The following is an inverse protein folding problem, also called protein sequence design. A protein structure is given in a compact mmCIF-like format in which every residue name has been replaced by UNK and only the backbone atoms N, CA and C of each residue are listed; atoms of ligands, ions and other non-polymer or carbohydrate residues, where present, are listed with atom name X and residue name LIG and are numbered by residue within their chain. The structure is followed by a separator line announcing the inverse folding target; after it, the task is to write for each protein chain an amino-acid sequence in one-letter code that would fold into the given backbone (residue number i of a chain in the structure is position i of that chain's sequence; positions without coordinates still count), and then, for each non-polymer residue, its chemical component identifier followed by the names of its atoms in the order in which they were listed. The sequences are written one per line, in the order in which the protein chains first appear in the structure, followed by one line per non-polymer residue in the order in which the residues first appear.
data_IF_985604466192
#
_entry.id   IF_985604466192
#
_cell.length_a   1.000
_cell.length_b   1.000
_cell.length_c   1.000
_cell.angle_alpha   90.00
_cell.angle_beta   90.00
_cell.angle_gamma   90.00
#
_symmetry.space_group_name_H-M   'P 1'
#
loop_
_entity.id
_entity.type
_entity.pdbx_description
1 polymer ?
#
# COMPACT_ATOMS: atom_id res chain seq x y z
N UNK A 1 0.42 -3.89 7.52
CA UNK A 1 -0.72 -5.45 7.52
C UNK A 1 -2.12 -4.80 7.47
N UNK A 2 -2.78 -4.60 7.35
CA UNK A 2 -4.55 -4.41 7.11
C UNK A 2 -5.09 -4.65 8.49
N UNK A 3 -6.36 -3.72 8.71
CA UNK A 3 -6.53 -4.15 10.25
C UNK A 3 -7.48 -5.07 10.40
N UNK A 4 -7.45 -6.04 11.19
CA UNK A 4 -8.56 -7.41 11.06
C UNK A 4 -9.96 -6.95 10.76
N UNK A 5 -10.61 -7.71 10.29
CA UNK A 5 -12.45 -7.40 9.90
C UNK A 5 -12.53 -8.68 9.61
N UNK A 6 -13.99 -8.96 10.01
CA UNK A 6 -14.84 -9.79 9.68
C UNK A 6 -16.43 -9.00 8.79
N UNK A 7 -16.81 -10.46 7.52
CA UNK A 7 -17.99 -9.88 7.16
C UNK A 7 -18.91 -10.78 8.05
N UNK A 8 -20.17 -10.39 7.76
CA UNK A 8 -21.40 -10.58 8.15
C UNK A 8 -22.14 -11.16 6.68
N UNK A 9 -22.33 -12.24 6.62
CA UNK A 9 -22.74 -12.80 5.56
C UNK A 9 -24.22 -12.82 5.56
N UNK A 10 -25.53 -12.77 5.59
CA UNK A 10 -27.08 -12.79 5.64
C UNK A 10 -27.28 -13.27 4.46
N UNK A 11 -28.07 -14.07 4.02
CA UNK A 11 -28.46 -15.02 3.17
C UNK A 11 -29.39 -16.35 3.38
N UNK A 12 -30.46 -16.60 2.83
CA UNK A 12 -31.58 -17.85 3.03
C UNK A 12 -30.61 -18.80 1.76
N UNK A 13 -30.23 -18.57 0.92
CA UNK A 13 -29.56 -19.07 -0.10
C UNK A 13 -28.25 -19.81 0.61
N UNK A 14 -28.40 -20.93 1.21
CA UNK A 14 -26.91 -21.36 2.24
C UNK A 14 -25.72 -21.91 1.34
N UNK A 15 -25.96 -22.56 0.02
CA UNK A 15 -25.41 -22.76 -1.60
C UNK A 15 -24.87 -21.75 -1.46
N UNK A 16 -24.78 -20.30 -1.68
CA UNK A 16 -24.78 -19.38 -2.46
C UNK A 16 -23.70 -18.47 -1.35
N UNK A 17 -24.26 -18.79 0.21
CA UNK A 17 -23.54 -18.31 1.29
C UNK A 17 -22.48 -18.49 1.51
N UNK A 18 -22.14 -20.11 1.91
CA UNK A 18 -20.82 -21.23 1.74
C UNK A 18 -20.23 -20.42 0.38
N UNK A 19 -20.72 -20.69 -0.65
CA UNK A 19 -19.49 -20.03 -1.85
C UNK A 19 -18.97 -18.86 -1.45
N UNK A 20 -19.68 -17.72 -1.43
CA UNK A 20 -19.26 -16.89 -1.25
C UNK A 20 -18.26 -16.56 -0.06
N UNK A 21 -18.51 -16.80 1.78
CA UNK A 21 -17.99 -16.98 2.43
C UNK A 21 -16.68 -18.19 2.05
N UNK A 22 -16.40 -19.31 1.37
CA UNK A 22 -15.24 -19.42 0.92
C UNK A 22 -14.22 -18.61 0.09
N UNK A 23 -15.05 -17.86 -0.83
CA UNK A 23 -14.50 -17.10 -1.72
C UNK A 23 -13.50 -15.83 -0.77
N UNK A 24 -14.24 -15.53 -0.31
CA UNK A 24 -13.41 -14.84 1.11
C UNK A 24 -12.89 -15.33 1.80
N UNK A 25 -12.73 -16.03 2.38
CA UNK A 25 -11.77 -16.98 2.99
C UNK A 25 -10.67 -17.33 2.37
N UNK A 26 -10.45 -17.61 1.44
CA UNK A 26 -9.91 -18.02 0.69
C UNK A 26 -8.89 -17.07 0.17
N UNK A 27 -9.59 -16.34 -0.42
CA UNK A 27 -8.95 -15.51 -1.73
C UNK A 27 -8.57 -14.15 -0.78
N UNK A 28 -8.98 -13.78 0.05
CA UNK A 28 -8.59 -12.64 0.90
C UNK A 28 -8.36 -12.97 2.88
N UNK A 29 -8.48 -13.92 2.80
CA UNK A 29 -7.83 -14.04 4.80
C UNK A 29 -8.77 -13.40 5.82
N UNK A 30 -10.09 -13.18 5.12
CA UNK A 30 -11.10 -12.75 5.76
C UNK A 30 -11.95 -13.42 6.67
N UNK A 31 -12.50 -13.22 8.05
CA UNK A 31 -12.78 -13.49 8.95
C UNK A 31 -14.53 -14.15 7.95
N UNK A 32 -15.40 -14.95 7.76
CA UNK A 32 -17.30 -14.87 7.52
C UNK A 32 -17.56 -15.55 8.75
N UNK A 33 -18.20 -14.90 9.26
CA UNK A 33 -19.95 -15.55 10.10
C UNK A 33 -21.11 -15.25 9.05
N UNK A 34 -21.55 -16.65 9.16
CA UNK A 34 -22.66 -16.60 7.87
C UNK A 34 -24.18 -16.92 8.73
N UNK A 35 -25.31 -16.28 8.68
CA UNK A 35 -26.53 -16.25 9.11
C UNK A 35 -27.73 -16.39 7.81
N UNK A 36 -28.61 -17.27 8.16
CA UNK A 36 -29.93 -17.46 7.54
C UNK A 36 -30.96 -16.93 7.74
N UNK A 37 -31.19 -15.93 8.96
CA UNK A 37 -32.12 -14.81 9.10
C UNK A 37 -31.77 -13.80 9.82
N UNK A 38 -32.97 -13.01 9.84
CA UNK A 38 -32.13 -11.82 10.23
C UNK A 38 -32.57 -11.66 12.09
N UNK A 39 -33.07 -12.64 12.38
CA UNK A 39 -32.73 -13.12 13.86
C UNK A 39 -31.75 -13.80 14.19
N UNK A 40 -31.22 -14.26 13.73
CA UNK A 40 -29.63 -15.09 13.61
C UNK A 40 -28.53 -14.07 13.88
N UNK A 41 -28.96 -13.00 12.29
CA UNK A 41 -27.61 -12.18 12.04
C UNK A 41 -28.04 -11.10 13.63
N UNK A 42 -29.09 -10.74 14.56
CA UNK A 42 -29.60 -9.93 15.44
C UNK A 42 -28.61 -10.49 16.57
N UNK A 43 -28.51 -11.69 16.98
CA UNK A 43 -27.98 -12.37 17.59
C UNK A 43 -26.58 -12.83 17.91
N UNK A 44 -25.93 -13.08 16.67
CA UNK A 44 -24.25 -12.55 16.19
C UNK A 44 -24.00 -11.45 16.66
N UNK A 45 -25.18 -10.22 16.12
CA UNK A 45 -24.38 -8.60 16.49
C UNK A 45 -24.77 -8.39 18.46
N UNK A 46 -25.51 -9.04 19.10
CA UNK A 46 -25.59 -8.54 20.43
C UNK A 46 -24.87 -9.37 21.41
N UNK A 47 -24.26 -11.12 20.97
CA UNK A 47 -23.62 -11.76 21.84
C UNK A 47 -22.13 -11.10 22.08
N UNK A 48 -21.99 -10.08 21.78
CA UNK A 48 -20.56 -8.90 22.19
C UNK A 48 -19.89 -9.77 21.56
N UNK A 49 -19.27 -10.76 20.87
CA UNK A 49 -17.80 -11.12 20.82
C UNK A 49 -17.77 -11.13 18.99
N UNK A 50 -17.19 -10.05 19.02
CA UNK A 50 -16.43 -9.79 17.61
C UNK A 50 -17.61 -9.05 16.86
N UNK A 51 -18.13 -7.82 17.29
CA UNK A 51 -19.24 -6.94 16.86
C UNK A 51 -18.25 -5.77 16.19
N UNK A 52 -17.69 -5.39 17.12
CA UNK A 52 -16.56 -4.59 16.40
C UNK A 52 -15.46 -4.35 15.29
N UNK A 53 -15.44 -6.29 15.53
CA UNK A 53 -14.71 -6.33 14.26
C UNK A 53 -15.63 -6.78 12.99
N UNK A 54 -16.93 -6.76 12.80
CA UNK A 54 -17.59 -6.19 11.34
C UNK A 54 -17.14 -4.89 10.68
N UNK A 55 -16.37 -5.36 9.20
CA UNK A 55 -16.44 -4.13 8.50
C UNK A 55 -17.65 -4.27 7.53
N UNK A 56 -18.40 -5.12 7.16
CA UNK A 56 -19.17 -5.37 6.04
C UNK A 56 -20.64 -6.22 6.32
N UNK A 57 -21.27 -5.76 6.14
CA UNK A 57 -22.84 -6.78 6.14
C UNK A 57 -22.64 -6.48 4.77
N UNK A 58 -23.00 -8.04 4.17
CA UNK A 58 -23.73 -8.38 2.92
C UNK A 58 -24.94 -9.73 3.28
N UNK A 59 -25.94 -8.94 2.61
CA UNK A 59 -27.41 -8.90 2.73
C UNK A 59 -28.49 -9.50 1.82
N UNK A 60 -28.81 -10.32 1.43
CA UNK A 60 -30.22 -10.79 0.98
C UNK A 60 -31.05 -9.64 1.04
N UNK A 61 -32.00 -9.60 0.76
CA UNK A 61 -33.20 -8.46 0.50
C UNK A 61 -34.72 -8.94 1.04
N UNK A 62 -34.90 -10.27 0.74
CA UNK A 62 -35.56 -11.60 1.03
C UNK A 62 -34.90 -12.34 2.07
N UNK A 63 -35.81 -12.51 3.67
CA UNK A 63 -35.19 -13.13 4.99
C UNK A 63 -36.34 -14.22 5.23
N UNK A 64 -36.10 -15.38 5.84
CA UNK A 64 -37.43 -16.13 6.18
C UNK A 64 -38.26 -15.30 7.12
N UNK A 65 -37.60 -14.15 7.76
CA UNK A 65 -38.70 -12.97 8.57
C UNK A 65 -37.89 -12.09 8.52
N UNK A 66 -37.96 -11.86 7.35
CA UNK A 66 -37.93 -10.04 7.71
C UNK A 66 -37.94 -9.67 5.73
N UNK A 67 -38.82 -8.53 5.07
CA UNK A 67 -38.27 -7.81 4.08
C UNK A 67 -37.42 -6.94 3.99
N UNK A 68 -36.97 -6.28 2.79
CA UNK A 68 -36.16 -5.49 2.21
C UNK A 68 -36.33 -4.30 3.40
N UNK A 69 -37.11 -3.70 3.40
CA UNK A 69 -36.98 -2.60 4.23
C UNK A 69 -36.76 -2.86 5.80
N UNK A 70 -37.07 -3.77 6.49
CA UNK A 70 -36.89 -4.30 7.79
C UNK A 70 -35.42 -4.72 8.00
N UNK A 71 -34.72 -5.30 6.79
CA UNK A 71 -33.21 -5.46 6.52
C UNK A 71 -32.49 -5.22 6.67
N UNK A 72 -33.08 -3.93 5.40
CA UNK A 72 -31.68 -2.37 5.09
C UNK A 72 -31.62 -1.47 6.33
N UNK A 73 -33.21 -1.44 7.15
CA UNK A 73 -32.99 -0.26 8.39
C UNK A 73 -32.47 -1.11 9.34
N UNK A 74 -32.31 -2.29 9.80
CA UNK A 74 -32.03 -2.92 10.85
C UNK A 74 -30.43 -2.80 10.70
N UNK A 75 -28.91 -3.14 9.78
CA UNK A 75 -28.32 -2.68 9.54
C UNK A 75 -27.52 -1.31 9.26
N UNK A 76 -28.56 -0.44 8.53
CA UNK A 76 -27.79 1.38 8.43
C UNK A 76 -28.31 1.54 9.76
N UNK A 77 -29.20 1.34 10.55
CA UNK A 77 -29.62 2.20 12.06
C UNK A 77 -28.60 1.69 12.92
N UNK A 78 -27.33 0.87 12.71
CA UNK A 78 -26.37 0.04 13.52
C UNK A 78 -25.49 0.91 13.12
N UNK A 79 -25.12 1.63 11.86
CA UNK A 79 -24.22 2.37 11.38
C UNK A 79 -23.13 1.65 10.58
N UNK A 80 -23.99 -0.03 10.36
CA UNK A 80 -22.85 -0.90 9.66
C UNK A 80 -23.12 -0.48 8.19
N UNK A 81 -21.96 -1.09 7.47
CA UNK A 81 -21.88 -0.73 5.83
C UNK A 81 -22.24 -2.10 5.27
N UNK A 82 -23.05 -1.63 4.41
CA UNK A 82 -24.30 -3.02 3.92
C UNK A 82 -23.94 -2.94 2.17
N UNK A 83 -23.92 -4.21 1.50
CA UNK A 83 -23.83 -4.29 0.46
C UNK A 83 -24.79 -5.78 0.45
N UNK A 84 -26.10 -5.33 -0.45
CA UNK A 84 -27.38 -5.67 -0.94
C UNK A 84 -26.83 -7.22 -2.15
N UNK A 85 -27.53 -8.09 -1.88
CA UNK A 85 -27.64 -9.66 -2.65
C UNK A 85 -29.21 -9.42 -3.28
N UNK A 86 -29.27 -9.50 -4.67
CA UNK A 86 -30.36 -9.55 -5.44
C UNK A 86 -30.94 -10.97 -6.22
N UNK A 87 -31.78 -11.99 -6.07
CA UNK A 87 -32.15 -12.42 -7.40
C UNK A 87 -32.68 -12.08 -8.59
N UNK A 88 -33.20 -10.66 -8.57
CA UNK A 88 -33.48 -10.27 -9.58
C UNK A 88 -33.65 -8.75 -9.59
N UNK A 89 -34.04 -8.21 -10.98
CA UNK A 89 -33.59 -6.40 -10.91
C UNK A 89 -34.52 -5.90 -11.87
N UNK A 90 -34.95 -4.93 -10.87
CA UNK A 90 -35.85 -3.58 -12.07
C UNK A 90 -36.04 -2.32 -11.52
N UNK A 91 -35.95 -1.35 -12.22
CA UNK A 91 -35.45 -0.16 -12.10
C UNK A 91 -36.15 0.69 -10.67
N UNK A 92 -37.45 0.20 -10.11
CA UNK A 92 -37.91 0.41 -8.91
C UNK A 92 -37.17 -0.04 -7.78
N UNK A 93 -36.92 -1.00 -8.01
CA UNK A 93 -36.08 -1.75 -6.72
C UNK A 93 -34.93 -1.41 -6.58
N UNK A 94 -34.07 -1.05 -7.79
CA UNK A 94 -32.90 -0.25 -7.59
C UNK A 94 -33.25 1.42 -7.20
N UNK A 95 -33.75 2.06 -7.46
CA UNK A 95 -33.94 3.15 -7.06
C UNK A 95 -34.44 3.08 -5.79
N UNK A 96 -35.20 1.99 -4.79
CA UNK A 96 -35.64 1.88 -3.61
C UNK A 96 -34.48 1.49 -2.50
N UNK A 97 -33.39 0.76 -3.00
CA UNK A 97 -32.29 0.59 -2.46
C UNK A 97 -31.03 1.46 -2.08
N UNK A 98 -30.55 2.32 -3.64
CA UNK A 98 -30.01 3.62 -3.50
C UNK A 98 -30.27 4.31 -2.71
N UNK A 99 -32.03 4.85 -2.25
CA UNK A 99 -31.95 6.12 -1.94
C UNK A 99 -31.66 5.62 -0.32
N UNK A 100 -31.37 4.46 0.41
CA UNK A 100 -30.56 4.19 1.74
C UNK A 100 -28.90 3.96 1.33
N UNK A 101 -28.61 4.40 2.84
CA UNK A 101 -26.68 3.99 2.90
C UNK A 101 -26.44 2.90 2.44
N UNK A 102 -26.84 2.17 1.17
CA UNK A 102 -26.15 1.15 0.99
C UNK A 102 -24.85 1.69 0.17
N UNK A 103 -23.71 0.49 0.51
CA UNK A 103 -22.58 0.54 -0.54
C UNK A 103 -22.84 0.29 -2.02
N UNK A 104 -22.98 -0.96 -2.36
CA UNK A 104 -23.92 -1.18 -3.43
C UNK A 104 -24.83 -2.88 -3.40
N UNK A 105 -25.31 -2.88 -4.56
CA UNK A 105 -26.10 -4.09 -4.89
C UNK A 105 -25.13 -5.34 -5.88
N UNK A 106 -25.68 -6.44 -5.82
CA UNK A 106 -25.10 -7.48 -6.09
C UNK A 106 -25.79 -8.52 -6.93
N UNK A 107 -26.50 -8.52 -8.46
CA UNK A 107 -27.19 -9.74 -8.86
C UNK A 107 -26.16 -11.30 -8.42
N UNK A 108 -27.45 -12.02 -7.97
CA UNK A 108 -27.31 -13.24 -7.93
C UNK A 108 -27.64 -14.21 -9.21
N UNK A 109 -27.08 -13.71 -10.31
CA UNK A 109 -27.87 -14.71 -11.58
C UNK A 109 -26.56 -15.20 -12.30
N UNK A 110 -25.41 -15.01 -11.93
CA UNK A 110 -23.61 -15.40 -12.43
C UNK A 110 -23.03 -16.01 -11.71
N UNK A 111 -21.94 -17.21 -11.88
CA UNK A 111 -20.73 -16.73 -11.21
C UNK A 111 -20.32 -15.61 -11.35
N UNK A 112 -19.60 -14.79 -11.86
CA UNK A 112 -18.75 -13.61 -11.87
C UNK A 112 -19.08 -12.55 -11.01
N UNK A 113 -20.64 -13.06 -10.39
CA UNK A 113 -20.87 -11.84 -9.23
C UNK A 113 -20.38 -12.29 -7.73
N UNK A 114 -20.04 -13.73 -7.57
CA UNK A 114 -18.86 -13.57 -6.66
C UNK A 114 -17.47 -13.38 -6.99
N UNK A 115 -17.33 -12.73 -8.24
CA UNK A 115 -15.60 -12.57 -8.02
C UNK A 115 -16.14 -10.67 -7.84
N UNK A 116 -17.59 -10.05 -8.59
CA UNK A 116 -17.45 -9.06 -8.35
C UNK A 116 -17.44 -8.59 -5.91
N UNK A 117 -18.23 -9.51 -5.77
CA UNK A 117 -18.19 -9.52 -4.04
C UNK A 117 -16.58 -9.30 -3.70
N UNK A 118 -16.56 -10.58 -3.94
CA UNK A 118 -14.60 -10.43 -3.22
C UNK A 118 -14.25 -9.19 -4.13
N UNK A 119 -13.94 -8.59 -4.55
CA UNK A 119 -13.41 -7.16 -5.37
C UNK A 119 -13.76 -6.14 -4.25
N UNK A 120 -15.41 -5.97 -4.23
CA UNK A 120 -16.19 -5.42 -3.51
C UNK A 120 -15.70 -5.05 -1.98
N UNK A 121 -15.67 -6.41 -1.38
CA UNK A 121 -15.05 -6.28 0.01
C UNK A 121 -13.77 -5.98 0.27
N UNK A 122 -12.50 -6.36 -0.71
CA UNK A 122 -11.50 -6.44 -0.74
C UNK A 122 -11.29 -4.40 -1.00
N UNK A 123 -11.98 -3.95 -1.59
CA UNK A 123 -11.97 -2.36 -2.06
C UNK A 123 -12.14 -1.63 -0.58
N UNK A 124 -13.39 -2.09 0.28
CA UNK A 124 -13.84 -1.37 0.95
C UNK A 124 -13.17 -2.03 2.45
N UNK A 125 -12.56 -2.74 2.70
CA UNK A 125 -11.21 -3.00 3.44
C UNK A 125 -10.02 -2.70 3.29
N UNK A 126 -9.50 -2.29 2.16
CA UNK A 126 -8.68 -1.45 1.60
C UNK A 126 -8.71 -0.19 1.99
N UNK A 127 -9.95 0.51 1.94
CA UNK A 127 -10.12 2.03 1.98
C UNK A 127 -10.32 2.06 3.72
N UNK A 128 -10.21 1.33 4.81
CA UNK A 128 -10.00 1.55 5.95
C UNK A 128 -8.97 2.45 6.18
N UNK A 129 -7.96 2.02 5.53
CA UNK A 129 -6.05 2.23 5.76
C UNK A 129 -6.05 3.93 4.73
N UNK A 130 -6.91 4.34 3.93
CA UNK A 130 -6.88 5.14 3.26
C UNK A 130 -7.51 6.50 3.62
N UNK A 131 -6.54 7.78 3.49
CA UNK A 131 -7.45 8.94 3.74
C UNK A 131 -7.71 9.90 2.59
N UNK A 132 -9.30 10.23 2.30
CA UNK A 132 -9.67 10.87 1.47
C UNK A 132 -9.82 12.42 1.61
N UNK A 133 -10.02 13.65 0.57
CA UNK A 133 -10.23 14.84 0.76
C UNK A 133 -10.94 15.08 -0.22
N UNK A 134 -12.43 15.83 0.64
CA UNK A 134 -13.43 16.23 0.11
C UNK A 134 -12.72 17.91 -0.34
N UNK A 135 -13.34 18.33 -1.34
CA UNK A 135 -13.24 20.02 -1.88
C UNK A 135 -13.90 20.72 -2.31
N UNK A 136 -14.90 20.86 -1.62
CA UNK A 136 -16.39 21.26 -2.11
C UNK A 136 -17.06 22.77 -1.44
N UNK A 137 -17.52 23.83 -2.04
CA UNK A 137 -18.16 24.87 -1.69
C UNK A 137 -19.53 24.85 -0.75
N UNK A 138 -20.35 24.12 -2.02
CA UNK A 138 -21.57 24.19 -1.43
C UNK A 138 -21.78 22.46 -0.08
N UNK A 139 -21.98 23.35 0.93
CA UNK A 139 -22.19 22.17 1.97
C UNK A 139 -22.80 21.20 2.01
N UNK A 140 -24.12 21.31 1.47
CA UNK A 140 -25.14 20.02 0.76
C UNK A 140 -24.22 19.06 0.40
N UNK A 141 -23.55 19.36 -0.80
CA UNK A 141 -22.72 18.51 -1.99
C UNK A 141 -21.20 18.09 -1.18
N UNK A 142 -20.94 18.82 -0.43
CA UNK A 142 -19.88 18.09 0.64
C UNK A 142 -20.42 17.30 1.96
N UNK A 143 -20.99 17.80 1.96
CA UNK A 143 -21.93 16.77 3.18
C UNK A 143 -22.33 15.33 3.03
N UNK A 144 -22.48 15.11 1.26
CA UNK A 144 -23.64 14.23 0.96
C UNK A 144 -21.80 13.08 0.27
N UNK A 145 -20.56 13.89 -0.16
CA UNK A 145 -19.98 13.35 -0.76
C UNK A 145 -18.80 12.39 0.53
N UNK A 146 -19.20 13.38 1.51
CA UNK A 146 -18.09 12.73 3.37
C UNK A 146 -18.98 11.71 3.28
N UNK A 147 -20.25 11.75 3.40
CA UNK A 147 -21.31 10.27 3.52
C UNK A 147 -20.77 9.05 2.73
N UNK A 148 -20.39 9.48 1.47
CA UNK A 148 -20.15 8.75 0.35
C UNK A 148 -19.38 7.90 0.91
N UNK A 149 -18.16 8.71 1.01
CA UNK A 149 -16.60 8.36 1.08
C UNK A 149 -16.23 7.70 2.46
N UNK A 150 -17.05 8.11 3.27
CA UNK A 150 -16.90 7.44 4.80
C UNK A 150 -17.70 5.97 4.41
N UNK A 151 -19.07 5.50 4.10
CA UNK A 151 -19.59 4.58 3.73
C UNK A 151 -18.53 3.65 2.76
N UNK A 152 -17.74 4.03 1.98
CA UNK A 152 -16.66 3.31 1.30
C UNK A 152 -15.74 2.99 2.13
N UNK A 153 -15.32 3.20 3.36
CA UNK A 153 -14.31 2.82 4.04
C UNK A 153 -13.39 3.83 4.66
N UNK A 154 -13.18 5.06 4.22
CA UNK A 154 -11.87 6.06 3.44
C UNK A 154 -12.40 6.72 5.32
N UNK A 155 -10.97 7.52 5.62
CA UNK A 155 -10.98 8.43 6.46
C UNK A 155 -11.06 9.85 5.80
N UNK A 156 -12.13 10.56 5.88
CA UNK A 156 -12.16 12.13 5.52
C UNK A 156 -12.35 13.08 6.06
N UNK A 157 -11.35 13.52 4.92
CA UNK A 157 -10.92 15.43 5.53
C UNK A 157 -12.14 16.18 4.44
N UNK A 158 -12.33 17.10 4.94
CA UNK A 158 -12.88 18.45 4.31
C UNK A 158 -12.80 19.97 4.00
N UNK A 159 -13.00 20.31 3.22
CA UNK A 159 -12.44 21.61 2.66
C UNK A 159 -13.30 22.26 2.02
N UNK A 160 -13.53 23.68 2.61
CA UNK A 160 -14.86 24.49 1.85
C UNK A 160 -14.21 25.22 0.84
N UNK A 161 -13.24 25.18 0.18
CA UNK A 161 -12.45 25.54 -0.85
C UNK A 161 -11.24 25.73 -1.30
N UNK A 162 -10.68 25.97 -2.90
CA UNK A 162 -9.34 25.37 -2.96
C UNK A 162 -8.16 25.65 -2.25
N UNK A 163 -8.05 27.11 -1.56
CA UNK A 163 -6.83 27.34 -0.49
C UNK A 163 -7.39 26.48 1.11
N UNK A 164 -8.44 26.38 1.37
CA UNK A 164 -8.13 25.26 2.65
C UNK A 164 -7.84 23.64 2.22
N UNK A 165 -8.55 23.66 0.87
CA UNK A 165 -8.15 21.85 0.24
C UNK A 165 -6.32 21.86 -0.04
N UNK A 166 -5.90 22.88 -0.14
CA UNK A 166 -4.47 22.95 -0.72
C UNK A 166 -3.62 22.52 1.20
N UNK A 167 -4.07 23.56 1.89
CA UNK A 167 -3.61 23.70 3.48
C UNK A 167 -3.42 22.50 4.04
N UNK A 168 -5.37 21.98 3.94
CA UNK A 168 -5.43 20.52 4.36
C UNK A 168 -4.17 19.66 3.52
N UNK A 169 -4.55 19.20 2.62
CA UNK A 169 -3.65 18.51 1.49
C UNK A 169 -2.20 18.45 2.02
N UNK A 170 -1.35 19.79 2.68
CA UNK A 170 0.13 19.49 2.95
C UNK A 170 -0.07 19.13 4.66
N UNK A 171 -0.90 19.31 5.07
CA UNK A 171 -0.58 19.45 6.47
C UNK A 171 -1.15 17.51 6.86
N UNK A 172 -1.67 16.83 6.02
CA UNK A 172 -2.04 15.50 6.05
C UNK A 172 -0.73 14.68 5.76
N UNK A 173 -0.30 14.02 7.15
CA UNK A 173 0.62 12.89 6.87
C UNK A 173 0.22 11.91 6.13
N UNK A 174 -1.28 11.32 5.46
CA UNK A 174 -1.26 10.85 4.49
C UNK A 174 -2.50 11.07 3.73
N UNK A 175 -2.20 11.08 2.29
CA UNK A 175 -3.62 11.39 1.43
C UNK A 175 -3.40 10.47 0.03
N UNK A 176 -4.71 9.83 -0.71
CA UNK A 176 -4.75 8.66 -1.24
C UNK A 176 -5.73 9.49 -2.06
N UNK A 177 -6.40 10.00 -1.89
CA UNK A 177 -7.69 10.67 -2.91
C UNK A 177 -8.05 12.26 -2.51
N UNK A 178 -8.40 12.62 -3.53
CA UNK A 178 -9.33 14.01 -3.47
C UNK A 178 -10.27 14.27 -4.30
N UNK A 179 -11.22 14.31 -3.93
CA UNK A 179 -12.20 14.77 -4.74
C UNK A 179 -12.69 15.82 -4.46
N UNK A 180 -12.86 17.26 -5.84
CA UNK A 180 -12.78 18.53 -5.81
C UNK A 180 -13.64 18.99 -6.69
N UNK A 181 -14.71 20.06 -6.56
CA UNK A 181 -15.65 20.28 -7.23
C UNK A 181 -14.36 21.18 -8.64
N UNK A 182 -15.28 21.78 -9.38
CA UNK A 182 -14.67 22.35 -10.24
C UNK A 182 -14.86 23.80 -9.65
N UNK A 183 -16.17 24.14 -9.77
CA UNK A 183 -16.66 26.10 -9.13
C UNK A 183 -16.63 26.55 -7.94
N UNK A 184 -15.39 26.18 -7.44
CA UNK A 184 -15.17 27.22 -6.06
C UNK A 184 -14.74 28.42 -6.12
N UNK A 185 -14.96 29.48 -5.14
CA UNK A 185 -14.50 30.70 -4.84
C UNK A 185 -12.81 30.50 -4.60
N UNK A 186 -12.38 31.50 -5.12
CA UNK A 186 -11.05 31.41 -5.81
C UNK A 186 -9.92 30.59 -6.09
N UNK A 187 -9.55 29.69 -5.27
CA UNK A 187 -9.05 28.79 -5.87
C UNK A 187 -10.05 27.76 -7.01
N UNK A 188 -10.06 27.81 -8.30
CA UNK A 188 -11.21 26.80 -8.77
C UNK A 188 -10.29 25.52 -8.78
N UNK A 189 -10.97 24.44 -8.79
CA UNK A 189 -10.44 22.93 -9.17
C UNK A 189 -9.61 22.25 -9.52
N UNK A 190 -9.76 23.28 -11.06
CA UNK A 190 -8.64 23.08 -11.63
C UNK A 190 -7.03 23.53 -11.42
N UNK A 191 -7.09 24.41 -10.85
CA UNK A 191 -6.12 25.24 -10.06
C UNK A 191 -5.54 24.34 -8.98
N UNK A 192 -6.38 23.90 -7.87
CA UNK A 192 -5.98 22.96 -7.02
C UNK A 192 -5.21 21.68 -7.51
N UNK A 193 -5.97 21.09 -8.46
CA UNK A 193 -5.14 19.64 -9.17
C UNK A 193 -3.83 20.30 -9.65
N UNK A 194 -3.47 21.44 -10.30
CA UNK A 194 -1.91 21.90 -10.88
C UNK A 194 -1.57 22.14 -9.46
N UNK A 195 -1.70 22.72 -8.72
CA UNK A 195 -0.95 22.67 -7.31
C UNK A 195 -0.76 21.88 -6.73
N UNK A 196 -1.54 20.76 -6.33
CA UNK A 196 -0.96 19.48 -5.60
C UNK A 196 -0.33 18.41 -6.30
N UNK A 197 -0.64 18.76 -8.20
CA UNK A 197 0.35 18.22 -8.69
C UNK A 197 2.48 18.00 -8.58
N UNK A 198 2.06 19.42 -8.53
CA UNK A 198 3.63 19.67 -7.90
C UNK A 198 4.25 18.86 -6.68
N UNK A 199 3.58 18.55 -5.92
CA UNK A 199 4.56 17.55 -5.12
C UNK A 199 3.58 15.99 -5.19
N UNK A 200 2.56 15.83 -5.52
CA UNK A 200 1.81 14.84 -5.57
C UNK A 200 1.72 14.13 -7.13
N UNK A 201 2.79 13.21 -7.37
CA UNK A 201 2.38 12.58 -8.69
C UNK A 201 0.88 11.88 -9.57
N UNK A 202 0.67 11.30 -10.28
CA UNK A 202 -0.43 11.07 -10.71
C UNK A 202 -0.46 9.53 -10.18
N UNK A 203 0.51 8.73 -9.78
CA UNK A 203 0.60 7.50 -9.62
C UNK A 203 0.56 7.51 -7.85
N UNK A 204 0.65 8.34 -7.17
CA UNK A 204 0.58 8.57 -5.62
C UNK A 204 -0.53 9.12 -5.01
N UNK A 205 -1.26 9.90 -5.71
CA UNK A 205 -2.25 10.40 -5.15
C UNK A 205 -3.09 10.54 -6.41
N UNK A 206 -4.66 9.82 -6.29
CA UNK A 206 -5.96 9.91 -6.95
C UNK A 206 -6.41 11.51 -6.70
N UNK A 207 -6.66 12.01 -7.66
CA UNK A 207 -7.71 13.03 -8.13
C UNK A 207 -8.78 12.93 -9.06
N UNK A 208 -9.92 13.29 -8.34
CA UNK A 208 -11.33 13.10 -9.16
C UNK A 208 -11.42 14.44 -8.97
N UNK A 209 -12.24 15.30 -10.52
CA UNK A 209 -12.98 16.62 -10.76
C UNK A 209 -14.06 16.43 -10.97
N UNK A 210 -15.03 17.34 -10.39
CA UNK A 210 -16.37 16.95 -10.03
C UNK A 210 -16.62 18.49 -10.84
N UNK A 211 -18.16 18.32 -11.73
CA UNK A 211 -18.43 19.71 -12.78
C UNK A 211 -20.12 19.31 -12.51
N UNK A 212 -20.84 20.35 -12.38
CA UNK A 212 -22.30 20.53 -13.12
C UNK A 212 -22.10 20.53 -14.74
N UNK A 213 -21.53 21.81 -15.44
CA UNK A 213 -21.40 21.37 -16.80
C UNK A 213 -20.36 19.90 -17.11
N UNK A 214 -21.68 19.74 -18.72
CA UNK A 214 -20.52 19.03 -19.58
C UNK A 214 -20.06 20.04 -20.15
N UNK A 215 -18.69 18.63 -21.37
CA UNK A 215 -17.64 19.59 -21.91
C UNK A 215 -16.45 19.89 -21.51
N UNK A 216 -16.05 21.18 -22.44
CA UNK A 216 -14.50 21.24 -22.31
C UNK A 216 -13.62 21.15 -21.13
N UNK A 217 -14.52 21.19 -19.46
CA UNK A 217 -14.01 20.91 -18.59
C UNK A 217 -13.47 19.53 -17.80
N UNK A 218 -14.11 18.50 -18.67
CA UNK A 218 -13.55 17.48 -18.13
C UNK A 218 -12.46 17.39 -18.79
N UNK A 219 -12.41 17.39 -19.96
CA UNK A 219 -10.82 17.60 -20.51
C UNK A 219 -9.82 18.53 -20.08
N UNK A 220 -9.91 19.47 -19.07
CA UNK A 220 -9.11 20.38 -18.34
C UNK A 220 -8.65 19.69 -17.07
N UNK A 221 -9.58 19.09 -16.42
CA UNK A 221 -9.37 18.27 -15.43
C UNK A 221 -8.18 17.32 -15.84
N UNK A 222 -7.95 16.26 -17.09
CA UNK A 222 -7.34 15.41 -17.36
C UNK A 222 -6.07 15.62 -17.93
N UNK A 223 -6.18 17.31 -18.77
CA UNK A 223 -5.06 17.85 -19.18
C UNK A 223 -4.23 18.44 -18.01
N UNK A 224 -5.02 18.93 -16.94
CA UNK A 224 -4.38 19.06 -15.70
C UNK A 224 -3.39 18.40 -14.50
N UNK A 225 -3.92 16.95 -14.49
CA UNK A 225 -3.27 16.28 -13.43
C UNK A 225 -4.20 15.74 -12.89
N UNK A 226 -5.51 15.76 -12.93
CA UNK A 226 -6.83 14.76 -12.93
C UNK A 226 -6.82 13.35 -13.16
N UNK A 227 -6.56 12.67 -12.24
CA UNK A 227 -7.03 11.25 -12.86
C UNK A 227 -8.01 10.72 -13.44
N UNK A 228 -9.40 11.16 -13.28
CA UNK A 228 -10.67 10.98 -13.59
C UNK A 228 -11.48 12.17 -13.58
N UNK A 229 -12.54 12.31 -13.83
CA UNK A 229 -13.48 13.37 -14.29
C UNK A 229 -15.16 12.47 -13.60
N UNK A 230 -15.88 13.67 -12.97
CA UNK A 230 -17.24 12.67 -12.88
C UNK A 230 -18.49 14.10 -12.89
N UNK A 231 -19.75 13.53 -13.47
CA UNK A 231 -20.58 15.39 -13.48
C UNK A 231 -21.13 14.86 -12.08
N UNK A 232 -21.51 16.51 -11.86
CA UNK A 232 -22.01 16.00 -10.58
C UNK A 232 -23.99 15.47 -10.49
N UNK A 233 -24.05 15.14 -11.56
CA UNK A 233 -25.36 14.44 -11.58
C UNK A 233 -25.42 13.23 -11.43
N UNK A 234 -24.12 12.41 -11.01
CA UNK A 234 -24.10 11.23 -11.07
C UNK A 234 -24.67 10.59 -9.93
N UNK A 235 -24.20 8.48 -10.43
CA UNK A 235 -24.81 8.43 -9.90
C UNK A 235 -24.33 7.21 -8.27
N UNK A 236 -24.24 7.02 -7.38
CA UNK A 236 -23.45 6.82 -6.03
C UNK A 236 -22.39 5.41 -6.34
N UNK A 237 -22.76 4.66 -7.42
CA UNK A 237 -22.41 3.65 -7.84
C UNK A 237 -21.00 4.38 -9.02
N UNK A 238 -21.36 4.82 -9.56
CA UNK A 238 -20.80 5.27 -10.39
C UNK A 238 -19.39 6.07 -10.02
N UNK A 239 -19.67 6.93 -8.83
CA UNK A 239 -18.74 7.75 -7.95
C UNK A 239 -17.89 6.61 -7.53
N UNK A 240 -18.46 5.22 -6.93
CA UNK A 240 -17.60 4.45 -6.16
C UNK A 240 -16.29 3.23 -7.42
N UNK A 241 -17.03 3.45 -8.58
CA UNK A 241 -16.63 2.84 -9.61
C UNK A 241 -15.42 3.40 -9.62
N UNK A 242 -15.70 4.82 -10.20
CA UNK A 242 -14.42 6.24 -10.78
C UNK A 242 -13.44 5.46 -9.74
N UNK A 243 -13.82 6.13 -8.31
CA UNK A 243 -12.78 5.93 -7.27
C UNK A 243 -12.01 4.66 -7.24
N UNK A 244 -12.13 3.39 -7.13
CA UNK A 244 -12.09 2.38 -6.83
C UNK A 244 -11.04 2.02 -7.93
N UNK A 245 -11.71 2.21 -9.11
CA UNK A 245 -10.31 2.02 -10.11
C UNK A 245 -9.23 2.75 -10.11
N UNK A 246 -9.19 4.29 -10.26
CA UNK A 246 -8.49 5.17 -9.77
C UNK A 246 -7.49 4.74 -8.78
N UNK A 247 -8.15 4.42 -7.38
CA UNK A 247 -7.04 3.62 -6.07
C UNK A 247 -6.21 2.46 -6.73
N UNK A 248 -6.93 1.97 -7.08
CA UNK A 248 -6.48 0.21 -7.50
C UNK A 248 -5.37 0.35 -8.41
N UNK A 249 -5.69 1.45 -9.41
CA UNK A 249 -4.44 1.58 -10.60
C UNK A 249 -3.27 1.60 -9.51
N UNK A 250 -3.47 2.84 -8.94
CA UNK A 250 -2.32 3.66 -7.93
C UNK A 250 -1.76 2.64 -7.43
N UNK A 251 -2.15 1.59 -6.83
CA UNK A 251 -1.78 0.60 -5.90
C UNK A 251 -0.88 -0.51 -6.73
N UNK A 252 -1.74 -0.89 -8.07
CA UNK A 252 -1.21 -1.99 -9.04
C UNK A 252 0.02 -1.04 -10.01
N UNK A 253 0.01 -0.10 -10.03
CA UNK A 253 1.41 0.95 -10.84
C UNK A 253 2.50 0.72 -9.06
N UNK A 254 2.15 0.55 -8.14
CA UNK A 254 3.20 1.02 -7.01
C UNK A 254 3.53 -0.49 -6.72
N UNK A 255 2.76 -1.49 -6.64
CA UNK A 255 3.19 -2.55 -6.78
C UNK A 255 4.21 -3.61 -7.79
N UNK A 256 3.91 -2.92 -9.10
CA UNK A 256 4.36 -3.40 -10.03
C UNK A 256 6.08 -2.78 -10.70
N UNK A 257 5.84 -1.63 -9.42
CA UNK A 257 7.36 -0.46 -9.18
C UNK A 257 8.19 -1.60 -8.04
N UNK A 258 7.40 -1.96 -7.09
CA UNK A 258 8.23 -2.48 -5.84
C UNK A 258 8.64 -3.83 -6.58
N UNK A 259 7.86 -4.47 -7.40
CA UNK A 259 8.40 -6.05 -8.18
C UNK A 259 9.57 -5.43 -9.27
N UNK A 260 9.61 -5.10 -9.98
CA UNK A 260 10.49 -3.82 -10.21
C UNK A 260 12.17 -3.42 -9.95
N UNK A 261 11.35 -3.15 -8.90
CA UNK A 261 13.07 -2.46 -7.99
C UNK A 261 12.95 -2.90 -6.54
N UNK A 262 12.91 -3.78 -6.11
CA UNK A 262 13.27 -4.31 -4.60
C UNK A 262 13.36 -5.95 -5.13
N UNK A 263 13.74 -6.12 -3.77
CA UNK A 263 14.02 -7.88 -3.92
C UNK A 263 12.88 -8.39 -3.27
N UNK A 264 12.32 -9.65 -3.40
CA UNK A 264 10.70 -9.53 -2.91
C UNK A 264 11.03 -10.63 -1.42
N UNK A 265 12.44 -10.92 -0.89
CA UNK A 265 12.35 -11.46 -0.01
C UNK A 265 13.06 -10.43 1.11
N UNK A 266 13.96 -9.57 0.56
CA UNK A 266 14.59 -8.68 1.63
C UNK A 266 14.27 -7.30 1.86
N UNK A 267 13.11 -6.81 0.92
CA UNK A 267 12.98 -5.57 0.70
C UNK A 267 13.42 -4.50 0.19
N UNK A 268 15.11 -4.49 0.09
CA UNK A 268 15.99 -4.28 -0.59
C UNK A 268 16.08 -3.99 -1.71
N UNK A 269 16.43 -2.86 -2.63
CA UNK A 269 16.99 -2.85 -3.47
C UNK A 269 17.34 -4.23 -4.41
N UNK A 270 16.44 -4.67 -4.99
CA UNK A 270 17.29 -5.33 -6.45
C UNK A 270 18.52 -5.07 -6.73
N UNK A 271 19.38 -6.36 -7.31
CA UNK A 271 20.39 -6.25 -8.00
C UNK A 271 20.41 -5.03 -9.29
N UNK A 272 19.22 -4.56 -9.81
CA UNK A 272 18.86 -3.70 -11.56
C UNK A 272 19.27 -2.63 -10.85
N UNK A 273 18.14 -2.55 -9.78
CA UNK A 273 17.99 -0.90 -9.34
C UNK A 273 18.90 -0.60 -8.23
N UNK A 274 19.60 -1.35 -7.37
CA UNK A 274 20.84 -0.99 -7.05
C UNK A 274 21.34 -0.55 -8.10
N UNK A 275 22.04 -0.98 -8.79
CA UNK A 275 22.88 -0.49 -10.01
C UNK A 275 22.75 0.69 -11.03
N UNK A 276 21.67 0.44 -11.32
CA UNK A 276 20.93 2.01 -11.92
C UNK A 276 21.15 3.60 -10.41
N UNK A 277 20.82 3.02 -10.05
CA UNK A 277 20.51 4.41 -8.58
C UNK A 277 22.49 4.69 -7.93
N UNK A 278 22.93 3.69 -7.83
CA UNK A 278 24.30 3.72 -7.37
C UNK A 278 25.20 4.55 -8.63
N UNK A 279 24.77 4.19 -9.71
CA UNK A 279 25.81 4.74 -11.04
C UNK A 279 25.06 6.44 -11.07
N UNK A 280 24.26 6.47 -10.68
CA UNK A 280 23.27 8.14 -10.61
C UNK A 280 24.14 9.20 -9.61
N UNK A 281 23.93 8.43 -8.75
CA UNK A 281 24.37 8.42 -7.13
C UNK A 281 25.79 8.71 -7.25
N UNK A 282 26.88 7.63 -7.66
CA UNK A 282 27.89 7.96 -8.10
C UNK A 282 28.63 8.92 -8.68
N UNK A 283 27.71 8.92 -9.90
CA UNK A 283 27.81 10.09 -10.64
C UNK A 283 27.99 11.58 -10.25
N UNK A 284 27.02 12.14 -9.45
CA UNK A 284 26.52 13.14 -8.70
C UNK A 284 27.64 13.13 -8.15
N UNK A 285 28.17 12.21 -7.07
CA UNK A 285 29.01 12.64 -5.79
C UNK A 285 30.49 12.63 -6.61
N UNK A 286 30.79 12.65 -7.39
CA UNK A 286 31.83 12.89 -8.10
C UNK A 286 32.06 13.84 -8.64
N UNK A 287 30.84 14.40 -9.54
CA UNK A 287 30.66 15.61 -10.17
C UNK A 287 30.82 16.57 -8.70
N UNK A 288 30.94 16.91 -7.67
CA UNK A 288 30.58 17.59 -6.37
C UNK A 288 31.93 17.17 -5.44
N UNK A 289 32.81 16.59 -6.08
CA UNK A 289 34.28 16.26 -5.28
C UNK A 289 34.27 15.71 -4.15
N UNK A 290 33.09 15.22 -3.91
CA UNK A 290 32.50 14.32 -2.92
C UNK A 290 33.23 12.88 -2.60
N UNK A 291 33.77 12.75 -1.49
CA UNK A 291 34.60 11.01 -0.79
C UNK A 291 33.32 10.04 -1.25
N UNK A 292 33.46 8.99 -1.83
CA UNK A 292 32.59 7.67 -2.19
C UNK A 292 33.06 6.46 -1.47
N UNK A 293 32.08 5.43 -0.49
CA UNK A 293 32.63 4.50 -0.22
C UNK A 293 31.96 3.27 -0.98
N UNK A 294 32.58 2.38 -1.81
CA UNK A 294 31.08 0.98 -1.99
C UNK A 294 31.76 -0.10 -0.88
N UNK A 295 30.91 -0.71 -0.97
CA UNK A 295 30.97 -2.01 0.28
C UNK A 295 30.18 -3.56 -0.50
N UNK A 296 31.47 -4.26 -0.91
CA UNK A 296 30.08 -5.57 -1.05
C UNK A 296 30.50 -6.28 0.49
N UNK A 297 29.54 -6.74 0.49
CA UNK A 297 28.79 -7.60 1.92
C UNK A 297 28.23 -8.91 1.57
N UNK A 298 28.74 -10.04 2.41
CA UNK A 298 28.50 -11.17 1.97
C UNK A 298 28.21 -11.65 3.49
N UNK A 299 26.97 -12.73 3.43
CA UNK A 299 27.46 -13.97 4.75
C UNK A 299 28.08 -14.44 5.00
N UNK A 300 28.92 -14.81 5.93
CA UNK A 300 29.80 -15.68 6.47
C UNK A 300 29.21 -17.47 6.69
N UNK A 301 29.76 -18.09 6.14
CA UNK A 301 29.26 -20.01 6.53
C UNK A 301 27.83 -19.83 5.87
N UNK A 302 26.58 -18.90 4.79
CA UNK A 302 25.67 -19.01 4.72
C UNK A 302 24.95 -20.18 4.01
N UNK A 303 25.69 -20.90 3.64
CA UNK A 303 25.47 -22.20 2.98
C UNK A 303 25.04 -23.82 3.93
N UNK A 304 26.33 -23.35 4.95
CA UNK A 304 26.15 -24.00 6.40
C UNK A 304 24.64 -23.93 7.17
N UNK A 305 24.51 -22.68 7.21
CA UNK A 305 22.95 -21.91 7.81
C UNK A 305 21.99 -22.92 6.87
N UNK A 306 22.10 -22.80 5.59
CA UNK A 306 20.82 -23.81 5.43
C UNK A 306 20.75 -25.75 5.00
N UNK A 307 22.03 -25.57 5.11
CA UNK A 307 22.88 -27.23 5.25
C UNK A 307 22.18 -27.51 6.71
N UNK A 308 22.31 -26.88 7.42
CA UNK A 308 21.49 -26.71 9.34
C UNK A 308 20.85 -26.61 9.61
N UNK A 309 19.88 -25.39 9.37
CA UNK A 309 18.80 -25.31 9.17
C UNK A 309 17.42 -25.40 8.79
N UNK A 310 17.59 -25.54 7.43
CA UNK A 310 16.97 -25.68 6.18
C UNK A 310 17.26 -23.95 5.43
N UNK A 311 16.28 -24.02 4.59
CA UNK A 311 16.08 -22.31 3.58
C UNK A 311 15.34 -21.37 4.47
N UNK A 312 14.00 -21.73 4.88
CA UNK A 312 13.49 -20.91 6.03
C UNK A 312 14.23 -20.15 6.93
N UNK A 313 15.13 -20.47 7.53
CA UNK A 313 16.23 -20.22 8.65
C UNK A 313 17.35 -19.18 7.74
N UNK A 314 17.85 -19.81 6.47
CA UNK A 314 18.11 -18.56 5.92
C UNK A 314 17.90 -17.58 5.68
N UNK A 315 16.68 -17.37 5.09
CA UNK A 315 15.48 -16.11 4.68
C UNK A 315 15.85 -15.37 5.98
N UNK A 316 14.98 -16.06 6.50
CA UNK A 316 15.36 -15.41 8.19
C UNK A 316 16.32 -14.53 8.52
N UNK A 317 17.75 -15.10 8.48
CA UNK A 317 18.88 -14.47 8.12
C UNK A 317 19.05 -13.67 7.07
N UNK A 318 18.61 -13.54 6.22
CA UNK A 318 18.92 -12.46 5.12
C UNK A 318 18.25 -10.98 5.10
N UNK A 319 16.94 -11.73 5.76
CA UNK A 319 16.04 -10.62 6.19
C UNK A 319 16.47 -9.47 7.46
N UNK A 320 16.65 -10.42 8.57
CA UNK A 320 17.51 -9.70 9.79
C UNK A 320 18.95 -8.57 8.93
N UNK A 321 19.60 -9.49 8.18
CA UNK A 321 20.75 -8.53 7.65
C UNK A 321 20.27 -7.20 7.21
N UNK A 322 19.21 -7.76 5.88
CA UNK A 322 18.50 -6.78 5.52
C UNK A 322 18.23 -5.46 6.41
N UNK A 323 17.55 -5.94 7.42
CA UNK A 323 17.06 -4.53 7.94
C UNK A 323 18.21 -3.94 8.56
N UNK A 324 19.22 -4.46 9.56
CA UNK A 324 20.33 -3.85 9.92
C UNK A 324 21.19 -3.14 9.08
N UNK A 325 21.55 -3.11 7.77
CA UNK A 325 21.41 -2.64 6.27
C UNK A 325 20.42 -1.46 6.22
N UNK A 326 19.45 -1.42 6.58
CA UNK A 326 18.98 -0.53 6.02
C UNK A 326 18.12 0.80 7.30
N UNK A 327 18.49 0.77 7.93
CA UNK A 327 18.56 0.97 9.58
C UNK A 327 19.88 1.54 9.66
N UNK A 328 21.07 0.66 9.38
CA UNK A 328 22.24 2.01 9.41
C UNK A 328 22.50 2.59 8.11
N UNK A 329 22.26 2.76 7.02
CA UNK A 329 22.22 3.95 6.28
C UNK A 329 21.33 4.88 5.77
N UNK A 330 22.19 5.75 5.88
CA UNK A 330 22.18 7.48 5.69
C UNK A 330 21.01 7.58 4.56
N UNK A 331 20.35 9.15 4.74
CA UNK A 331 19.29 9.57 3.82
C UNK A 331 20.76 9.93 2.55
N UNK A 332 20.65 9.19 1.35
CA UNK A 332 21.78 9.83 0.27
C UNK A 332 21.96 7.93 -0.15
N UNK A 333 22.27 7.45 0.89
CA UNK A 333 22.97 6.16 0.64
C UNK A 333 22.17 4.97 -0.27
N UNK A 334 23.00 3.88 -0.72
CA UNK A 334 21.91 3.27 -1.70
C UNK A 334 22.53 1.89 -1.28
N UNK A 335 21.81 0.88 -0.52
CA UNK A 335 21.91 -0.27 -0.81
C UNK A 335 21.41 -1.32 -1.46
N UNK A 336 21.63 -2.68 -1.87
CA UNK A 336 20.65 -3.21 -2.62
C UNK A 336 21.41 -5.06 -2.01
N UNK A 337 20.62 -5.92 -2.55
CA UNK A 337 21.21 -7.50 -2.68
C UNK A 337 21.61 -7.82 -4.20
N UNK A 338 22.27 -8.14 -3.91
CA UNK A 338 22.74 -8.76 -5.72
C UNK A 338 22.62 -9.65 -6.25
N UNK A 339 22.19 -10.64 -5.18
CA UNK A 339 21.42 -11.87 -5.38
C UNK A 339 22.51 -13.06 -3.98
N UNK A 340 21.32 -13.97 -4.05
CA UNK A 340 22.13 -14.94 -2.99
C UNK A 340 22.15 -14.30 -1.39
N UNK A 341 23.50 -14.44 -1.02
CA UNK A 341 24.06 -13.77 0.26
C UNK A 341 24.65 -12.66 0.66
N UNK A 342 24.95 -12.64 -0.91
CA UNK A 342 25.69 -10.88 -1.44
C UNK A 342 24.67 -9.56 -1.54
N UNK A 343 24.92 -8.59 -0.83
CA UNK A 343 24.43 -7.29 -0.47
C UNK A 343 25.68 -6.20 -0.93
N UNK A 344 25.13 -4.73 -1.38
CA UNK A 344 25.96 -3.70 -1.62
C UNK A 344 25.90 -2.75 -1.42
N UNK A 345 26.94 -1.66 -0.89
CA UNK A 345 26.70 -0.80 -0.23
C UNK A 345 27.44 0.18 -1.13
N UNK A 346 26.52 1.75 -1.24
CA UNK A 346 26.96 2.88 -1.64
C UNK A 346 26.87 4.19 -1.09
N UNK A 347 28.29 4.50 0.24
CA UNK A 347 28.10 5.50 0.83
C UNK A 347 29.13 6.92 0.96
N UNK A 348 28.21 8.02 0.95
CA UNK A 348 28.99 9.23 0.58
C UNK A 348 29.25 9.70 2.21
N UNK A 349 30.43 10.36 2.05
CA UNK A 349 30.92 11.40 3.13
C UNK A 349 31.60 10.70 4.35
N UNK A 350 32.10 9.09 4.49
CA UNK A 350 32.48 8.99 5.52
C UNK A 350 34.26 9.69 5.31
N UNK A 351 33.83 9.51 6.78
CA UNK A 351 35.83 10.55 7.36
C UNK A 351 36.52 9.17 7.53
N UNK A 352 37.68 9.49 7.48
CA UNK A 352 38.25 8.77 7.50
C UNK A 352 38.70 7.91 8.91
N UNK A 353 38.01 8.64 9.84
CA UNK A 353 37.36 8.12 11.39
C UNK A 353 36.22 7.48 11.43
N UNK A 354 35.47 7.27 10.27
CA UNK A 354 34.14 7.14 10.85
C UNK A 354 34.26 5.13 10.28
N UNK A 355 34.26 4.51 11.01
CA UNK A 355 33.78 3.35 12.12
C UNK A 355 32.60 2.49 11.34
N UNK A 356 32.17 2.98 10.09
CA UNK A 356 30.80 2.83 9.71
C UNK A 356 30.32 1.49 9.58
N UNK A 357 31.54 0.66 8.72
CA UNK A 357 31.59 -0.23 8.37
C UNK A 357 31.63 -1.24 9.18
N UNK A 358 32.54 -1.05 10.45
CA UNK A 358 32.89 -1.82 11.81
C UNK A 358 31.73 -1.97 12.46
N UNK A 359 30.83 -0.83 13.24
CA UNK A 359 29.86 -0.72 13.37
C UNK A 359 28.33 -1.40 12.46
N UNK A 360 28.51 -1.50 11.42
CA UNK A 360 27.88 -2.65 10.62
C UNK A 360 27.58 -3.62 11.05
N UNK A 361 28.99 -3.99 10.65
CA UNK A 361 29.59 -5.55 11.26
C UNK A 361 29.49 -6.25 12.92
N UNK A 362 29.73 -5.30 13.37
CA UNK A 362 29.48 -5.64 15.16
C UNK A 362 28.24 -6.17 15.49
N UNK A 363 27.05 -4.83 14.84
CA UNK A 363 25.49 -4.47 14.30
C UNK A 363 25.14 -6.47 14.26
N UNK A 364 25.73 -6.63 13.02
CA UNK A 364 25.07 -7.84 12.72
C UNK A 364 25.75 -8.71 13.46
N UNK A 365 26.90 -8.94 14.27
CA UNK A 365 27.43 -10.37 15.18
C UNK A 365 26.67 -9.86 15.81
N UNK A 366 26.13 -9.14 16.28
CA UNK A 366 25.26 -9.28 17.67
C UNK A 366 24.10 -9.77 17.52
N UNK A 367 23.45 -9.93 16.36
CA UNK A 367 22.15 -10.39 16.18
C UNK A 367 22.36 -12.07 16.38
N UNK A 368 21.18 -12.35 16.97
CA UNK A 368 20.97 -13.57 17.70
C UNK A 368 19.25 -13.90 16.73
N UNK A 369 19.00 -14.14 15.59
CA UNK A 369 17.87 -14.67 15.23
C UNK A 369 17.58 -16.01 15.75
N UNK A 370 16.25 -16.09 17.00
CA UNK A 370 15.78 -17.24 16.72
C UNK A 370 14.91 -17.97 15.42
N UNK A 371 15.01 -19.59 15.92
CA UNK A 371 14.52 -20.56 14.74
C UNK A 371 14.17 -21.45 15.32
N UNK A 372 12.69 -21.50 15.88
CA UNK A 372 12.16 -22.91 17.17
C UNK A 372 12.97 -22.34 18.28
N UNK A 373 13.66 -23.31 18.70
CA UNK A 373 14.30 -23.32 20.12
C UNK A 373 15.25 -22.81 19.97
N UNK A 374 16.07 -22.95 18.85
CA UNK A 374 17.71 -22.51 18.37
C UNK A 374 17.85 -20.87 18.47
N UNK A 375 19.21 -20.17 18.45
CA UNK A 375 19.31 -19.35 18.30
C UNK A 375 20.27 -19.40 16.89
N UNK A 376 21.02 -18.57 16.11
CA UNK A 376 21.64 -18.85 15.27
C UNK A 376 22.73 -17.64 15.29
N UNK A 377 24.08 -17.49 15.20
CA UNK A 377 24.68 -16.92 15.32
C UNK A 377 25.02 -16.33 14.31
N UNK A 378 25.22 -15.06 13.26
CA UNK A 378 25.49 -14.76 12.32
C UNK A 378 26.24 -13.82 12.05
N UNK A 379 27.73 -14.11 10.86
CA UNK A 379 28.69 -12.94 10.89
C UNK A 379 28.71 -12.51 9.41
N UNK A 380 29.26 -11.35 8.98
CA UNK A 380 29.03 -10.88 7.77
C UNK A 380 30.69 -10.51 7.53
N UNK A 381 31.01 -10.51 6.66
CA UNK A 381 32.76 -10.44 5.63
C UNK A 381 32.17 -9.25 4.50
N UNK A 382 33.07 -7.89 5.22
CA UNK A 382 32.88 -6.61 4.32
C UNK A 382 34.08 -6.44 3.56
N UNK A 383 34.15 -6.12 2.21
CA UNK A 383 35.08 -5.52 1.40
C UNK A 383 34.94 -4.13 1.32
N UNK A 384 35.77 -2.78 0.84
CA UNK A 384 35.28 -1.57 0.77
C UNK A 384 36.51 -0.90 0.34
N UNK A 385 35.96 -0.36 -1.01
CA UNK A 385 36.63 0.63 -1.91
C UNK A 385 36.30 2.01 -1.73
N UNK A 386 37.25 2.94 -1.35
CA UNK A 386 36.73 4.23 -1.28
C UNK A 386 37.34 5.04 -1.91
N UNK A 387 36.77 5.71 -2.37
CA UNK A 387 37.01 7.03 -3.84
C UNK A 387 37.75 8.36 -2.62
N UNK A 388 38.44 8.70 -3.00
CA UNK A 388 38.66 10.26 -2.33
C UNK A 388 38.18 11.57 -2.68
N UNK A 389 37.51 12.76 -2.36
CA UNK A 389 36.81 13.65 -3.13
C UNK A 389 37.79 14.48 -3.73
N UNK A 390 39.05 13.64 -4.65
CA UNK A 390 40.37 14.48 -6.09
C UNK A 390 39.77 14.57 -6.79
N UNK A 391 38.48 14.59 -7.77
CA UNK A 391 37.72 14.78 -8.30
C UNK A 391 37.93 13.83 -9.86
N UNK A 392 39.55 12.45 -9.91
CA UNK A 392 39.47 11.76 -10.60
C UNK A 392 38.56 10.83 -11.18
N UNK A 393 38.76 10.45 -12.50
CA UNK A 393 37.80 9.46 -13.38
C UNK A 393 37.65 7.86 -12.77
N UNK A 394 37.80 7.75 -11.34
CA UNK A 394 37.44 6.43 -10.76
C UNK A 394 36.12 6.33 -11.66
N UNK A 395 35.91 4.59 -12.29
CA UNK A 395 34.37 4.54 -12.53
C UNK A 395 33.84 3.54 -11.64
N UNK A 396 32.25 3.34 -10.84
CA UNK A 396 31.49 2.94 -10.20
C UNK A 396 32.46 1.41 -10.44
N UNK A 397 32.42 0.65 -11.39
CA UNK A 397 32.21 -0.65 -11.86
C UNK A 397 34.06 -1.21 -11.27
N UNK A 398 35.10 -0.04 -11.61
CA UNK A 398 36.38 0.08 -10.81
C UNK A 398 36.40 -0.50 -9.57
N UNK A 399 35.57 0.64 -8.58
CA UNK A 399 35.48 0.48 -7.29
C UNK A 399 35.04 -0.71 -6.29
N UNK A 400 33.87 -1.33 -7.50
CA UNK A 400 33.10 -2.57 -6.84
C UNK A 400 34.32 -3.82 -7.15
N UNK A 401 35.02 -3.45 -8.15
CA UNK A 401 36.07 -4.92 -8.06
C UNK A 401 36.84 -4.97 -7.57
N UNK A 402 37.30 -3.48 -6.73
CA UNK A 402 38.65 -3.79 -5.66
C UNK A 402 37.70 -3.71 -4.60
N UNK A 403 36.39 -3.74 -4.09
CA UNK A 403 35.59 -3.58 -2.47
C UNK A 403 35.33 -5.46 -3.17
N UNK A 404 35.28 -5.77 -4.15
CA UNK A 404 35.27 -7.78 -4.20
C UNK A 404 36.77 -8.58 -3.55
N UNK A 405 37.77 -7.68 -4.20
CA UNK A 405 38.67 -8.26 -3.85
C UNK A 405 39.32 -7.90 -2.92
N UNK A 406 38.68 -6.98 -1.88
CA UNK A 406 38.64 -6.56 -0.24
C UNK A 406 37.92 -8.11 0.43
N UNK A 407 36.39 -8.33 -0.14
CA UNK A 407 35.95 -9.16 0.54
C UNK A 407 36.55 -10.17 0.59
N UNK A 408 36.87 -10.72 -0.69
CA UNK A 408 37.89 -12.05 -1.12
C UNK A 408 38.68 -12.24 0.18
N UNK A 409 39.54 -11.42 0.06
CA UNK A 409 40.48 -11.25 1.22
C UNK A 409 40.12 -11.36 2.93
N UNK A 410 39.02 -10.63 3.39
CA UNK A 410 38.17 -10.93 4.77
C UNK A 410 37.64 -12.15 4.82
N UNK A 411 37.39 -12.97 3.66
CA UNK A 411 37.10 -14.56 4.02
C UNK A 411 37.99 -15.00 3.88
N UNK A 412 39.13 -15.15 3.26
CA UNK A 412 40.41 -15.82 3.48
C UNK A 412 41.12 -15.59 4.76
N UNK A 413 40.84 -14.35 5.26
CA UNK A 413 41.52 -13.75 6.65
C UNK A 413 41.01 -14.19 8.08
N UNK A 414 39.87 -14.76 7.70
CA UNK A 414 39.04 -15.78 9.16
C UNK A 414 37.50 -15.14 8.69
N UNK A 415 37.22 -14.15 8.22
CA UNK A 415 35.72 -13.83 8.08
C UNK A 415 35.67 -12.65 9.33
N UNK A 416 34.21 -12.66 9.60
CA UNK A 416 33.86 -11.48 10.29
C UNK A 416 34.75 -10.21 10.47
N UNK A 417 34.97 -9.27 9.13
CA UNK A 417 35.61 -8.07 9.42
C UNK A 417 35.69 -7.33 8.26
N UNK A 418 36.00 -6.46 8.39
CA UNK A 418 35.76 -4.72 7.22
C UNK A 418 37.25 -5.05 6.35
N UNK A 419 37.45 -5.22 4.77
CA UNK A 419 39.04 -5.30 4.30
C UNK A 419 38.95 -3.75 4.04
N UNK A 420 39.80 -3.13 2.95
CA UNK A 420 39.93 -2.22 2.59
C UNK A 420 40.92 -2.67 1.35
N UNK A 421 40.34 -1.97 0.31
CA UNK A 421 40.83 -2.21 -1.05
C UNK A 421 42.59 -1.28 -1.33
#
# INVERSE_FOLDING_TARGET
MARPGRVLLVDNSRAFSMVIAAALTDRLKIAVTIADSLAAASQILDSGTNCDEIILVISGLVLPDAEENRIVGFFTERGLPLVVLTGSFDVASRARILSRPVIDYVLKDNPSSIDYVVWLVRRIWRNRDMTALVVEDSASDRAMLVGLLRLYGFAVLEASDGLQGLAVAEAAPRLDLVVTDYEMPGLDGIQLVRRLRVRHPRDRLAIIGLSASLGAISAQFIKNGANDYLNKAFQPEELFCRIAQNVENIENIASLHALATTDPLTGLRNRRSFFELAQSRFNSLTRAGRRVAVAMIDVDHFKRINDGWGHDCGDRVLIELARVLAETTRDGDVVGRLGGEEFCLIAADLDETDDFFETLRGRVAALSPRFGDDTVLITISIGVCVRPGDGRADSLRALLTAADRALYNAKRLGRNRVEYA
#
